data_IF_450969209421
#
_entry.id   IF_450969209421
#
_cell.length_a   1.000
_cell.length_b   1.000
_cell.length_c   1.000
_cell.angle_alpha   90.00
_cell.angle_beta   90.00
_cell.angle_gamma   90.00
#
_symmetry.space_group_name_H-M   'P 1'
#
loop_
_entity.id
_entity.type
_entity.pdbx_description
1 polymer ?
#
# COMPACT_ATOMS: atom_id res chain seq x y z
N UNK A 1 -48.83 64.04 32.39
CA UNK A 1 -48.11 64.03 31.29
C UNK A 1 -47.26 62.36 31.55
N UNK A 2 -47.53 61.82 30.35
CA UNK A 2 -47.68 59.94 30.45
C UNK A 2 -45.98 59.90 29.77
N UNK A 3 -45.27 59.17 29.76
CA UNK A 3 -43.75 59.48 29.20
C UNK A 3 -44.03 57.89 29.39
N UNK A 4 -43.89 57.52 27.85
CA UNK A 4 -43.75 56.12 27.68
C UNK A 4 -42.12 55.55 27.13
N UNK A 5 -41.88 55.16 27.65
CA UNK A 5 -39.99 54.50 27.57
C UNK A 5 -40.06 53.14 26.37
N UNK A 6 -40.04 53.26 25.56
CA UNK A 6 -40.10 52.56 24.41
C UNK A 6 -38.39 51.36 24.65
N UNK A 7 -38.51 50.21 25.27
CA UNK A 7 -37.77 48.91 25.09
C UNK A 7 -37.22 48.81 23.76
N UNK A 8 -35.90 49.14 22.84
CA UNK A 8 -36.05 48.32 21.76
C UNK A 8 -34.97 47.20 22.11
N UNK A 9 -35.50 46.09 21.77
CA UNK A 9 -34.59 44.83 21.80
C UNK A 9 -34.21 44.46 20.92
N UNK A 10 -32.47 44.23 20.92
CA UNK A 10 -31.49 44.07 20.12
C UNK A 10 -31.57 42.97 20.43
N UNK A 11 -32.16 42.27 19.06
CA UNK A 11 -31.85 40.44 18.88
C UNK A 11 -30.53 40.33 18.66
N UNK A 12 -29.60 39.66 19.30
CA UNK A 12 -28.41 39.09 18.51
C UNK A 12 -28.42 38.45 18.33
N UNK A 13 -28.47 37.80 16.84
CA UNK A 13 -28.12 36.81 15.81
C UNK A 13 -26.52 35.91 16.32
N UNK A 14 -26.98 35.17 17.21
CA UNK A 14 -25.91 34.43 17.50
C UNK A 14 -25.94 33.01 16.45
N UNK A 15 -24.71 33.49 15.82
CA UNK A 15 -24.44 32.73 14.76
C UNK A 15 -24.13 31.18 14.78
N UNK A 16 -24.13 29.84 15.07
CA UNK A 16 -23.28 28.99 15.52
C UNK A 16 -22.26 28.98 15.07
N UNK A 17 -21.01 29.33 15.75
CA UNK A 17 -19.93 28.46 15.78
C UNK A 17 -19.21 27.57 15.23
N UNK A 18 -19.28 27.29 14.17
CA UNK A 18 -18.83 26.06 13.39
C UNK A 18 -17.84 25.65 14.31
N UNK A 19 -17.40 24.45 15.14
CA UNK A 19 -16.07 24.24 15.24
C UNK A 19 -15.45 23.35 14.52
N UNK A 20 -14.75 24.17 13.52
CA UNK A 20 -14.12 22.67 12.35
C UNK A 20 -13.16 22.24 13.37
N UNK A 21 -13.94 20.99 13.32
CA UNK A 21 -12.61 19.81 13.59
C UNK A 21 -11.62 19.64 12.93
N UNK A 22 -10.47 19.70 13.63
CA UNK A 22 -9.14 19.79 13.35
C UNK A 22 -9.13 18.44 12.34
N UNK A 23 -8.11 18.62 11.09
CA UNK A 23 -8.28 17.72 10.35
C UNK A 23 -7.70 15.96 10.81
N UNK A 24 -8.41 15.16 10.34
CA UNK A 24 -7.26 13.71 10.79
C UNK A 24 -6.16 13.64 9.44
N UNK A 25 -5.01 13.13 10.19
CA UNK A 25 -3.68 13.19 9.61
C UNK A 25 -3.91 11.83 9.28
N UNK A 26 -3.39 10.79 8.49
CA UNK A 26 -2.88 9.55 7.83
C UNK A 26 -1.68 9.35 7.34
N UNK A 27 -1.30 9.08 8.02
CA UNK A 27 0.57 8.24 7.54
C UNK A 27 0.51 6.98 6.25
N UNK A 28 0.95 7.57 5.12
CA UNK A 28 0.84 6.66 3.97
C UNK A 28 2.31 6.17 3.56
N UNK A 29 2.64 5.05 4.14
CA UNK A 29 4.33 4.11 3.89
C UNK A 29 4.00 3.64 2.00
N UNK A 30 5.40 3.85 1.96
CA UNK A 30 6.30 2.72 0.63
C UNK A 30 7.17 2.88 1.04
N UNK A 31 8.18 1.80 0.16
CA UNK A 31 9.74 1.23 0.10
C UNK A 31 10.06 1.93 -0.62
N UNK A 32 9.84 2.67 -1.83
CA UNK A 32 10.34 3.39 -3.07
C UNK A 32 10.75 4.16 -2.97
N UNK A 33 11.76 4.77 -3.96
CA UNK A 33 12.33 6.36 -3.70
C UNK A 33 10.97 7.52 -3.74
N UNK A 34 11.46 8.60 -3.68
CA UNK A 34 10.80 9.68 -3.84
C UNK A 34 10.40 9.69 -5.41
N UNK A 35 11.00 9.05 -6.34
CA UNK A 35 11.19 9.22 -7.74
C UNK A 35 10.46 8.20 -8.31
N UNK A 36 9.65 7.49 -7.38
CA UNK A 36 9.10 6.24 -8.37
C UNK A 36 7.59 6.48 -8.59
N UNK A 37 7.20 5.30 -9.23
CA UNK A 37 5.59 5.30 -9.82
C UNK A 37 4.87 4.90 -8.27
N UNK A 38 5.40 4.89 -7.58
CA UNK A 38 4.81 4.25 -6.21
C UNK A 38 4.84 5.67 -5.53
N UNK A 39 5.56 6.63 -5.28
CA UNK A 39 5.33 8.13 -4.99
C UNK A 39 4.17 8.78 -5.53
N UNK A 40 4.21 8.46 -6.86
CA UNK A 40 3.17 9.41 -8.35
C UNK A 40 1.97 8.89 -7.44
N UNK A 41 1.55 7.49 -7.33
CA UNK A 41 0.20 6.38 -6.58
C UNK A 41 0.00 7.22 -5.32
N UNK A 42 1.03 7.63 -4.18
CA UNK A 42 0.47 8.20 -3.29
C UNK A 42 0.59 9.58 -3.20
N UNK A 43 0.77 10.76 -4.05
CA UNK A 43 0.38 12.00 -4.26
C UNK A 43 -1.02 11.71 -5.01
N UNK A 44 -1.53 11.06 -5.62
CA UNK A 44 -2.38 10.83 -6.66
C UNK A 44 -3.50 10.78 -5.52
N UNK A 45 -3.72 9.54 -4.63
CA UNK A 45 -4.59 9.00 -3.09
C UNK A 45 -4.62 10.24 -2.55
N UNK A 46 -3.21 10.92 -1.97
CA UNK A 46 -3.41 12.10 -1.44
C UNK A 46 -4.14 13.41 -1.80
N UNK A 47 -3.53 13.59 -3.04
CA UNK A 47 -4.35 15.02 -3.76
C UNK A 47 -6.01 14.47 -3.91
N UNK A 48 -6.70 13.33 -4.09
CA UNK A 48 -7.74 12.79 -4.48
C UNK A 48 -8.49 13.41 -2.85
N UNK A 49 -7.96 12.16 -2.26
CA UNK A 49 -8.65 12.53 -0.51
C UNK A 49 -8.40 13.24 0.12
N UNK A 50 -7.61 14.91 0.00
CA UNK A 50 -7.88 15.94 0.57
C UNK A 50 -8.77 16.83 -0.14
N UNK A 51 -8.89 17.01 -1.80
CA UNK A 51 -9.75 17.46 -2.00
C UNK A 51 -10.76 16.91 -1.91
N UNK A 52 -11.54 15.99 -2.06
CA UNK A 52 -12.89 14.96 -1.81
C UNK A 52 -13.58 15.66 -0.13
N UNK A 53 -12.42 15.52 0.83
CA UNK A 53 -12.89 15.42 2.65
C UNK A 53 -12.87 17.27 2.48
N UNK A 54 -12.50 18.08 1.48
CA UNK A 54 -12.52 19.30 1.50
C UNK A 54 -11.22 19.83 2.66
N UNK A 55 -10.54 18.70 2.70
CA UNK A 55 -9.07 19.07 3.24
C UNK A 55 -9.31 18.83 5.11
N UNK A 56 -10.51 17.99 5.25
CA UNK A 56 -10.79 17.53 6.49
C UNK A 56 -10.02 16.10 7.01
N UNK A 57 -9.41 15.76 6.06
CA UNK A 57 -8.35 14.50 5.85
C UNK A 57 -7.16 14.96 5.21
N UNK A 58 -5.60 14.95 5.99
CA UNK A 58 -4.66 14.93 5.46
C UNK A 58 -4.25 13.99 5.06
N UNK A 59 -2.89 13.32 4.09
CA UNK A 59 -2.12 12.62 4.43
C UNK A 59 -0.58 12.80 3.88
N UNK A 60 0.08 12.64 5.13
CA UNK A 60 1.32 12.56 5.10
C UNK A 60 2.16 11.04 4.21
N UNK A 61 2.80 11.06 3.05
CA UNK A 61 3.88 10.22 2.69
C UNK A 61 4.68 10.15 2.87
N UNK A 62 5.28 8.79 3.67
CA UNK A 62 6.99 8.45 4.03
C UNK A 62 7.07 7.58 3.06
N UNK A 63 7.97 7.75 1.90
CA UNK A 63 8.93 6.98 1.29
C UNK A 63 10.42 6.73 1.49
N UNK A 64 10.96 6.22 0.51
CA UNK A 64 12.09 5.33 1.09
C UNK A 64 11.95 4.75 2.27
N UNK A 65 11.17 3.85 2.53
CA UNK A 65 11.02 2.76 3.90
C UNK A 65 11.64 3.68 4.95
N UNK A 66 11.44 4.79 5.24
CA UNK A 66 11.41 6.12 6.11
C UNK A 66 10.43 5.26 7.19
N UNK A 67 9.70 4.65 7.15
CA UNK A 67 8.86 3.82 8.29
C UNK A 67 9.29 2.36 9.20
N UNK A 68 10.20 2.16 7.99
CA UNK A 68 10.42 0.51 8.13
C UNK A 68 10.22 -0.29 6.78
N UNK A 69 10.53 -1.23 6.63
CA UNK A 69 10.37 -2.16 5.60
C UNK A 69 9.09 -2.76 5.22
N UNK A 70 8.79 -3.43 4.30
CA UNK A 70 7.01 -4.05 3.94
C UNK A 70 6.30 -4.93 5.08
N UNK A 71 7.31 -5.61 6.12
CA UNK A 71 6.51 -6.59 6.86
C UNK A 71 6.56 -5.51 7.88
N UNK A 72 7.00 -4.51 8.57
CA UNK A 72 7.14 -3.85 9.27
C UNK A 72 5.51 -3.17 8.83
N UNK A 73 5.38 -2.46 7.81
CA UNK A 73 4.19 -1.67 7.33
C UNK A 73 3.01 -2.57 7.49
N UNK A 74 3.02 -4.09 7.33
CA UNK A 74 2.11 -5.25 7.53
C UNK A 74 1.53 -5.02 9.36
N UNK A 75 2.82 -4.86 10.16
CA UNK A 75 2.37 -5.22 11.56
C UNK A 75 2.18 -3.73 11.81
N UNK A 76 2.41 -2.51 11.20
CA UNK A 76 2.46 -0.89 11.59
C UNK A 76 1.06 -1.05 11.81
N UNK A 77 0.16 -1.10 10.23
CA UNK A 77 -1.35 -1.49 10.15
C UNK A 77 -1.86 -2.19 10.86
N UNK A 78 -1.65 -3.25 11.67
CA UNK A 78 -2.22 -3.98 12.13
C UNK A 78 -2.33 -3.52 13.88
N UNK A 79 -1.26 -2.59 14.38
CA UNK A 79 -1.12 -2.07 15.31
C UNK A 79 -1.75 -0.61 15.39
N UNK A 80 -2.07 -0.10 14.32
CA UNK A 80 -2.67 1.09 14.24
C UNK A 80 -1.69 2.51 14.32
N UNK A 81 -0.33 1.72 13.63
CA UNK A 81 0.88 3.27 14.09
C UNK A 81 0.98 3.64 12.71
N UNK A 82 0.45 3.16 11.76
CA UNK A 82 0.68 3.36 9.95
C UNK A 82 -0.87 3.22 9.95
N UNK A 83 -1.60 4.17 8.85
CA UNK A 83 -2.48 4.07 8.54
C UNK A 83 -2.85 3.89 6.86
N UNK A 84 -2.15 3.73 6.27
CA UNK A 84 -2.06 3.47 5.34
C UNK A 84 -0.57 2.75 4.25
N UNK A 85 -0.52 2.17 3.51
CA UNK A 85 0.70 1.43 2.82
C UNK A 85 0.73 1.12 1.22
N UNK A 86 1.79 1.05 0.44
CA UNK A 86 1.63 0.22 -0.53
C UNK A 86 2.97 -0.56 -0.13
N UNK A 87 2.19 -2.25 -0.66
CA UNK A 87 3.02 -3.22 0.04
C UNK A 87 2.91 -4.23 -0.92
N UNK A 88 4.28 -4.59 -1.26
CA UNK A 88 4.28 -5.56 -2.31
C UNK A 88 3.50 -6.92 -2.22
N UNK A 89 2.57 -7.36 -2.89
CA UNK A 89 1.59 -8.72 -2.59
C UNK A 89 1.99 -9.72 -2.28
N UNK A 90 3.60 -10.12 -2.55
CA UNK A 90 4.21 -11.20 -1.95
C UNK A 90 4.50 -11.22 -0.67
N UNK A 91 4.78 -10.32 -0.04
CA UNK A 91 5.20 -10.16 1.26
C UNK A 91 4.04 -10.86 2.08
N UNK A 92 2.88 -10.49 1.87
CA UNK A 92 1.27 -10.54 2.52
C UNK A 92 1.70 -12.45 2.26
N UNK A 93 2.06 -13.43 1.97
CA UNK A 93 2.19 -14.60 2.22
C UNK A 93 2.16 -15.51 3.19
N UNK A 94 3.14 -13.96 4.51
CA UNK A 94 3.56 -14.58 5.72
C UNK A 94 2.15 -14.64 6.26
N UNK A 95 0.84 -13.86 5.86
CA UNK A 95 0.22 -14.27 6.46
C UNK A 95 -1.47 -14.45 5.99
N UNK A 96 -1.17 -14.36 4.73
CA UNK A 96 -2.51 -15.11 3.65
C UNK A 96 -1.52 -15.39 2.70
N UNK A 97 -1.23 -17.02 2.67
CA UNK A 97 -0.20 -18.10 1.67
C UNK A 97 -0.99 -17.44 0.13
N UNK A 98 -2.17 -17.56 -0.11
CA UNK A 98 -3.09 -17.17 -1.39
C UNK A 98 -2.67 -15.96 -2.02
N UNK A 99 -1.44 -15.17 -1.33
CA UNK A 99 -1.38 -14.18 -2.36
C UNK A 99 0.12 -14.75 -2.92
N UNK A 100 0.70 -15.81 -2.77
CA UNK A 100 1.57 -16.52 -3.55
C UNK A 100 0.78 -16.70 -5.05
N UNK A 101 -0.15 -16.39 -5.62
CA UNK A 101 -0.51 -16.99 -6.71
C UNK A 101 0.08 -15.69 -7.61
N UNK A 102 -0.12 -14.31 -7.18
CA UNK A 102 0.66 -13.46 -8.25
C UNK A 102 2.51 -13.50 -8.32
N UNK A 103 3.09 -14.78 -7.66
CA UNK A 103 4.15 -14.89 -7.76
C UNK A 103 4.44 -16.08 -8.06
N UNK A 104 3.71 -16.79 -9.01
CA UNK A 104 3.55 -17.85 -9.60
C UNK A 104 4.37 -17.70 -10.82
N UNK A 105 5.40 -18.30 -11.16
CA UNK A 105 6.04 -17.90 -12.72
C UNK A 105 5.42 -18.62 -13.61
N UNK A 106 5.19 -17.02 -14.34
CA UNK A 106 4.38 -17.26 -16.20
C UNK A 106 2.86 -16.85 -16.07
N UNK A 107 2.28 -17.64 -14.89
CA UNK A 107 0.84 -17.33 -14.16
C UNK A 107 0.14 -16.39 -15.45
N UNK A 108 0.82 -14.91 -14.56
CA UNK A 108 0.28 -13.49 -15.07
C UNK A 108 0.97 -13.10 -16.42
N UNK A 109 0.89 -13.28 -17.30
CA UNK A 109 1.80 -12.25 -18.86
C UNK A 109 1.87 -11.22 -19.00
N UNK A 110 1.01 -10.58 -18.53
CA UNK A 110 0.75 -8.65 -18.46
C UNK A 110 0.11 -7.72 -17.20
N UNK A 111 0.18 -6.70 -17.15
CA UNK A 111 -0.84 -5.81 -16.33
C UNK A 111 -1.86 -6.21 -16.54
N UNK A 112 -2.77 -5.95 -17.39
CA UNK A 112 -4.40 -6.23 -17.44
C UNK A 112 -5.12 -7.54 -17.04
N UNK A 113 -4.12 -8.75 -17.37
CA UNK A 113 -4.17 -9.72 -16.31
C UNK A 113 -4.05 -9.80 -15.29
N UNK A 114 -2.94 -9.23 -14.66
CA UNK A 114 -2.81 -9.10 -13.19
C UNK A 114 -4.22 -8.30 -12.42
N UNK A 115 -4.71 -7.33 -13.35
CA UNK A 115 -5.70 -6.39 -13.06
C UNK A 115 -7.05 -7.33 -12.84
N UNK A 116 -6.89 -8.15 -14.01
CA UNK A 116 -8.08 -8.44 -14.25
C UNK A 116 -8.59 -9.67 -12.97
N UNK A 117 -7.33 -10.44 -12.44
CA UNK A 117 -7.48 -11.80 -11.58
C UNK A 117 -7.62 -10.64 -10.28
N UNK A 118 -6.93 -9.38 -9.88
CA UNK A 118 -7.37 -8.40 -8.99
C UNK A 118 -8.58 -8.36 -8.36
N UNK A 119 -9.19 -8.03 -9.87
CA UNK A 119 -10.49 -7.58 -9.46
C UNK A 119 -11.56 -8.47 -9.50
N UNK A 120 -10.93 -9.76 -9.66
CA UNK A 120 -12.16 -11.04 -9.86
C UNK A 120 -12.46 -11.89 -8.57
N UNK A 121 -13.51 -12.85 -8.76
CA UNK A 121 -13.86 -13.44 -8.07
C UNK A 121 -12.36 -14.37 -7.10
N UNK A 122 -12.14 -14.48 -7.93
CA UNK A 122 -10.81 -15.95 -7.22
C UNK A 122 -10.20 -14.86 -6.36
N UNK A 123 -9.98 -13.81 -6.20
CA UNK A 123 -9.20 -12.87 -5.16
C UNK A 123 -10.02 -12.36 -3.67
N UNK A 124 -11.58 -12.65 -3.79
CA UNK A 124 -11.99 -12.32 -2.72
C UNK A 124 -11.87 -13.24 -1.69
N UNK A 125 -11.41 -14.72 -1.51
CA UNK A 125 -11.13 -15.74 -0.13
C UNK A 125 -9.64 -14.84 0.37
N UNK A 126 -8.97 -14.39 -0.61
CA UNK A 126 -7.50 -13.44 -0.34
C UNK A 126 -7.79 -12.40 -0.30
N UNK A 127 -8.41 -11.36 -0.42
CA UNK A 127 -8.97 -10.56 0.35
C UNK A 127 -9.84 -10.26 1.55
N UNK A 128 -10.47 -11.26 1.78
CA UNK A 128 -10.95 -11.55 3.31
C UNK A 128 -10.16 -11.82 4.03
N UNK A 129 -9.41 -12.92 3.96
CA UNK A 129 -8.31 -13.25 4.62
C UNK A 129 -7.07 -11.46 5.32
N UNK A 130 -6.91 -10.68 3.74
CA UNK A 130 -6.63 -9.04 4.36
C UNK A 130 -7.36 -8.56 5.19
N UNK A 131 -8.70 -8.59 5.28
CA UNK A 131 -9.67 -7.70 5.78
C UNK A 131 -9.71 -8.73 7.64
N UNK A 132 -9.92 -9.92 7.52
CA UNK A 132 -9.44 -10.53 8.65
C UNK A 132 -8.20 -10.60 10.02
N UNK A 133 -7.18 -9.25 9.12
CA UNK A 133 -5.51 -9.30 9.77
C UNK A 133 -6.14 -7.53 9.88
N UNK A 134 -7.23 -7.13 9.56
CA UNK A 134 -7.67 -5.86 10.66
C UNK A 134 -7.51 -4.48 9.35
N UNK A 135 -6.93 -5.04 8.17
CA UNK A 135 -6.78 -4.55 6.77
C UNK A 135 -7.73 -4.38 5.89
N UNK A 136 -7.99 -3.00 5.11
CA UNK A 136 -8.63 -3.04 3.92
C UNK A 136 -8.03 -3.18 2.60
N UNK A 137 -7.83 -3.98 1.41
CA UNK A 137 -7.06 -3.68 0.14
C UNK A 137 -7.75 -2.86 -0.44
N UNK A 138 -7.90 -1.45 -0.78
CA UNK A 138 -8.33 -1.10 -1.52
C UNK A 138 -8.00 -1.38 -2.91
N UNK A 139 -6.98 -1.38 -3.13
CA UNK A 139 -6.59 -1.46 -4.73
C UNK A 139 -5.27 -2.12 -4.93
N UNK A 140 -4.97 -2.93 -5.89
CA UNK A 140 -3.49 -3.33 -6.61
C UNK A 140 -2.94 -2.85 -7.87
N UNK A 141 -1.73 -2.27 -8.07
CA UNK A 141 -0.96 -1.94 -9.56
C UNK A 141 -0.25 -2.41 -9.67
N UNK A 142 0.67 -2.96 -10.72
CA UNK A 142 1.54 -3.33 -11.31
C UNK A 142 2.66 -2.42 -11.22
N UNK A 143 3.68 -2.53 -10.70
CA UNK A 143 4.94 -1.72 -10.67
C UNK A 143 5.72 -2.83 -12.03
N UNK A 144 6.27 -3.56 -12.60
CA UNK A 144 6.32 -4.11 -13.66
C UNK A 144 6.71 -5.50 -13.63
N UNK A 145 7.18 -5.58 -14.72
CA UNK A 145 7.98 -7.34 -14.27
C UNK A 145 8.84 -7.69 -13.86
N UNK A 146 9.49 -8.35 -13.00
CA UNK A 146 10.21 -8.64 -12.72
C UNK A 146 12.00 -8.99 -13.21
N UNK A 147 12.59 -8.26 -13.05
CA UNK A 147 14.20 -8.72 -14.28
C UNK A 147 14.84 -9.76 -12.80
N UNK A 148 15.51 -10.22 -13.64
CA UNK A 148 17.35 -10.70 -12.82
C UNK A 148 18.44 -9.97 -13.47
N UNK A 149 19.21 -9.39 -12.35
CA UNK A 149 20.12 -9.13 -12.22
C UNK A 149 21.43 -9.57 -11.91
N UNK A 150 22.77 -9.58 -12.27
CA UNK A 150 23.86 -10.15 -12.03
C UNK A 150 25.27 -9.53 -12.38
N UNK A 151 26.41 -10.05 -11.83
CA UNK A 151 27.09 -9.46 -12.13
C UNK A 151 28.95 -10.67 -12.47
N UNK A 152 27.67 -12.41 -12.05
CA UNK A 152 28.63 -13.14 -12.07
C UNK A 152 28.76 -13.90 -13.55
N UNK A 153 27.72 -13.77 -14.58
CA UNK A 153 27.78 -14.51 -15.74
C UNK A 153 25.98 -14.33 -16.30
N UNK A 154 26.28 -14.35 -17.88
CA UNK A 154 24.74 -14.31 -18.33
C UNK A 154 23.78 -15.38 -17.55
N UNK A 155 22.54 -15.16 -17.97
CA UNK A 155 21.62 -15.87 -17.69
C UNK A 155 21.02 -16.32 -18.80
N UNK A 156 20.95 -17.21 -19.38
CA UNK A 156 20.02 -17.39 -20.73
C UNK A 156 19.02 -19.20 -20.81
N UNK A 157 19.28 -19.61 -19.73
CA UNK A 157 18.85 -21.06 -19.96
C UNK A 157 18.88 -21.18 -18.11
N UNK A 158 17.82 -21.85 -17.70
CA UNK A 158 17.69 -22.34 -16.51
C UNK A 158 18.65 -22.53 -15.59
N UNK A 159 19.57 -23.51 -16.09
CA UNK A 159 21.30 -24.13 -15.76
C UNK A 159 21.89 -23.05 -15.12
N UNK A 160 22.03 -21.76 -15.79
CA UNK A 160 22.72 -20.63 -15.58
C UNK A 160 22.52 -20.13 -14.51
N UNK A 161 21.60 -20.05 -13.71
CA UNK A 161 21.14 -20.07 -12.44
C UNK A 161 21.95 -20.61 -11.30
N UNK A 162 22.10 -21.83 -11.20
CA UNK A 162 22.79 -23.19 -10.51
C UNK A 162 24.17 -22.37 -9.93
N UNK A 163 23.88 -22.11 -8.63
CA UNK A 163 25.11 -21.58 -7.91
C UNK A 163 25.09 -19.82 -7.67
N UNK A 164 24.06 -19.20 -8.04
CA UNK A 164 24.00 -17.68 -7.73
C UNK A 164 23.22 -17.13 -7.00
N UNK A 165 24.09 -16.41 -6.18
CA UNK A 165 23.44 -16.06 -5.14
C UNK A 165 22.54 -14.67 -5.56
N UNK A 166 21.32 -14.94 -5.39
CA UNK A 166 20.37 -14.09 -5.61
C UNK A 166 19.60 -13.95 -4.99
N UNK A 167 19.34 -12.20 -4.42
CA UNK A 167 18.15 -12.12 -3.31
C UNK A 167 16.89 -11.57 -3.81
N UNK A 168 15.91 -11.97 -3.42
CA UNK A 168 14.59 -11.82 -3.26
C UNK A 168 13.53 -11.63 -2.01
N UNK A 169 12.93 -10.98 -2.35
CA UNK A 169 12.03 -10.45 -0.82
C UNK A 169 11.31 -11.71 -0.12
N UNK A 170 10.99 -11.18 1.26
CA UNK A 170 10.63 -12.14 2.41
C UNK A 170 9.04 -12.56 1.84
N UNK A 171 9.07 -13.68 1.41
CA UNK A 171 8.21 -14.77 0.96
C UNK A 171 8.32 -15.74 0.23
N UNK A 172 7.47 -16.98 0.68
CA UNK A 172 8.24 -18.51 0.44
C UNK A 172 8.13 -18.68 -1.27
N UNK A 173 7.51 -18.53 -1.87
CA UNK A 173 7.42 -18.87 -3.34
C UNK A 173 8.38 -18.27 -3.70
N UNK A 174 8.77 -17.02 -4.02
CA UNK A 174 9.96 -17.00 -4.28
C UNK A 174 11.67 -17.40 -4.09
N UNK A 175 11.34 -17.47 -2.69
CA UNK A 175 12.60 -18.45 -2.63
C UNK A 175 12.34 -19.71 -2.91
N UNK A 176 11.47 -20.40 -2.56
CA UNK A 176 11.26 -22.05 -2.98
C UNK A 176 11.87 -21.65 -4.79
N UNK A 177 11.06 -20.83 -5.29
CA UNK A 177 11.68 -20.85 -6.75
C UNK A 177 12.81 -20.95 -7.40
N UNK A 178 13.59 -20.03 -6.82
CA UNK A 178 15.08 -19.92 -6.60
C UNK A 178 15.82 -20.71 -6.63
N UNK A 179 15.65 -21.48 -5.30
CA UNK A 179 16.15 -22.48 -4.66
C UNK A 179 15.65 -23.77 -5.74
N UNK A 180 14.85 -24.37 -6.35
CA UNK A 180 14.55 -24.98 -6.90
C UNK A 180 15.50 -24.82 -8.31
N UNK A 181 15.39 -23.56 -8.97
CA UNK A 181 16.66 -23.42 -10.37
C UNK A 181 18.14 -23.68 -9.75
N UNK A 182 18.15 -24.54 -8.17
CA UNK A 182 19.93 -23.89 -7.71
C UNK A 182 20.29 -23.22 -7.53
N UNK A 183 19.70 -21.44 -7.13
CA UNK A 183 20.16 -20.67 -6.18
C UNK A 183 20.79 -20.79 -4.84
N UNK A 184 21.69 -20.11 -4.81
CA UNK A 184 21.64 -19.94 -3.31
C UNK A 184 20.85 -18.43 -3.00
N UNK A 185 19.60 -18.47 -2.43
CA UNK A 185 18.78 -17.58 -1.86
C UNK A 185 19.32 -16.64 -0.41
N UNK A 186 19.00 -15.21 -0.95
CA UNK A 186 19.08 -14.44 0.62
C UNK A 186 17.50 -13.56 0.36
N UNK A 187 16.48 -13.63 1.64
CA UNK A 187 15.32 -13.49 1.62
C UNK A 187 15.59 -11.68 2.15
N UNK A 188 15.57 -10.71 1.94
CA UNK A 188 15.69 -9.43 3.00
C UNK A 188 14.75 -8.43 1.95
#
# INVERSE_FOLDING_TARGET
>A
MIMSIACVGILGVCKPAFCAAKPVTLSFAHVMSENSIAQDIARDVKNYVEKKSNGEIKIDIYPSSSLGGETDYVEGLQAGTIDMALITISVFQNWCSETGLFDIPFIIENFDAASAIWNSDICEPMKKQIRALGMEPYGAAALGARMLTNNVRPVTVPADVKGLTIRTMVANLPVETWELLGANVVSM
#
